data_IF_713484073025
#
_entry.id   IF_713484073025
#
_cell.length_a   1.000
_cell.length_b   1.000
_cell.length_c   1.000
_cell.angle_alpha   90.00
_cell.angle_beta   90.00
_cell.angle_gamma   90.00
#
_symmetry.space_group_name_H-M   'P 1'
#
loop_
_entity.id
_entity.type
_entity.pdbx_description
1 polymer ?
#
# COMPACT_ATOMS: atom_id res chain seq x y z
N UNK A 1 -2.73 8.70 23.09
CA UNK A 1 -1.69 9.72 23.34
C UNK A 1 -0.71 9.45 22.78
N UNK A 2 -0.15 9.87 21.53
CA UNK A 2 1.44 9.38 20.63
C UNK A 2 2.66 10.17 21.82
N UNK A 3 3.41 9.69 21.74
CA UNK A 3 5.07 10.42 22.33
C UNK A 3 5.32 10.96 21.61
N UNK A 4 5.50 12.24 21.91
CA UNK A 4 6.03 13.42 20.76
C UNK A 4 7.56 12.99 20.37
N UNK A 5 8.02 13.86 19.44
CA UNK A 5 9.09 13.25 18.81
C UNK A 5 10.02 13.71 19.65
N UNK A 6 11.14 13.50 20.57
CA UNK A 6 11.60 14.62 20.80
C UNK A 6 12.91 14.43 20.55
N UNK A 7 13.44 15.60 20.38
CA UNK A 7 14.48 16.60 19.89
C UNK A 7 15.63 15.76 19.56
N UNK A 8 15.99 14.46 20.25
CA UNK A 8 17.07 13.69 20.03
C UNK A 8 16.62 12.57 18.54
N UNK A 9 15.40 12.13 19.03
CA UNK A 9 15.21 11.44 17.73
C UNK A 9 14.49 12.41 16.53
N UNK A 10 14.22 13.61 16.55
CA UNK A 10 14.14 14.57 15.37
C UNK A 10 15.43 14.49 15.18
N UNK A 11 16.24 14.99 15.53
CA UNK A 11 17.89 15.10 15.09
C UNK A 11 18.15 14.00 14.48
N UNK A 12 18.25 12.81 14.81
CA UNK A 12 18.37 11.11 14.12
C UNK A 12 17.93 11.40 13.18
N UNK A 13 16.43 11.27 12.77
CA UNK A 13 16.13 11.34 11.96
C UNK A 13 16.24 12.35 10.86
N UNK A 14 16.84 13.56 10.75
CA UNK A 14 17.31 14.85 9.98
C UNK A 14 18.24 14.22 9.75
N UNK A 15 19.04 13.44 10.57
CA UNK A 15 21.07 13.07 9.93
C UNK A 15 20.60 12.15 9.15
N UNK A 16 19.69 11.01 9.11
CA UNK A 16 19.50 9.98 8.04
C UNK A 16 19.39 10.49 6.68
N UNK A 17 20.56 10.85 5.92
CA UNK A 17 20.01 11.47 4.92
C UNK A 17 19.06 10.26 3.54
N UNK A 18 19.11 9.18 3.82
CA UNK A 18 17.80 8.82 2.97
C UNK A 18 16.54 8.71 3.39
N UNK A 19 16.02 8.56 4.90
CA UNK A 19 15.09 8.45 5.13
C UNK A 19 14.48 9.87 5.33
N UNK A 20 15.01 10.92 6.19
CA UNK A 20 14.63 12.45 5.72
C UNK A 20 13.86 13.03 4.55
N UNK A 21 14.70 12.69 3.43
CA UNK A 21 13.88 13.43 2.21
C UNK A 21 12.67 12.28 2.24
N UNK A 22 12.37 11.39 2.17
CA UNK A 22 10.93 10.51 2.13
C UNK A 22 10.49 11.01 3.10
N UNK A 23 10.77 11.37 4.10
CA UNK A 23 9.62 11.49 5.50
C UNK A 23 9.41 13.62 5.17
N UNK A 24 10.45 14.29 4.48
CA UNK A 24 10.30 15.54 4.32
C UNK A 24 8.94 15.56 3.08
N UNK A 25 8.72 14.80 2.31
CA UNK A 25 7.63 14.55 1.01
C UNK A 25 6.52 13.61 0.93
N UNK A 26 6.56 12.75 2.04
CA UNK A 26 5.72 12.42 2.63
C UNK A 26 5.21 12.83 3.82
N UNK A 27 5.47 14.12 4.53
CA UNK A 27 4.67 15.37 5.43
C UNK A 27 4.63 16.38 4.82
N UNK A 28 5.19 17.18 3.56
CA UNK A 28 4.64 18.37 3.74
C UNK A 28 4.52 18.28 2.15
N UNK A 29 5.15 17.55 0.85
CA UNK A 29 5.08 17.88 -0.51
C UNK A 29 4.60 16.26 -0.98
N UNK A 30 3.21 15.94 -0.22
CA UNK A 30 2.80 14.36 -0.53
C UNK A 30 2.20 14.88 -1.99
N UNK A 31 1.70 15.23 -2.18
CA UNK A 31 0.92 15.38 -3.53
C UNK A 31 1.50 14.65 -4.88
N UNK A 32 2.92 14.90 -5.00
CA UNK A 32 3.33 14.15 -6.18
C UNK A 32 3.43 12.23 -5.72
N UNK A 33 3.35 11.80 -4.59
CA UNK A 33 2.85 10.60 -4.34
C UNK A 33 1.89 10.19 -4.55
N UNK A 34 0.81 10.62 -4.82
CA UNK A 34 -1.29 10.58 -4.64
C UNK A 34 -0.56 9.82 -6.48
N UNK A 35 -1.36 8.20 -6.04
CA UNK A 35 -1.64 7.50 -7.69
C UNK A 35 -2.53 8.23 -8.27
N UNK A 36 -2.51 8.25 -9.51
CA UNK A 36 -3.20 9.38 -10.69
C UNK A 36 -4.51 8.68 -10.51
N UNK A 37 -4.83 7.66 -10.50
CA UNK A 37 -6.19 7.00 -10.29
C UNK A 37 -7.54 8.05 -9.31
N UNK A 38 -6.98 8.77 -8.01
CA UNK A 38 -7.40 9.98 -7.43
C UNK A 38 -7.15 10.94 -7.81
N UNK A 39 -6.18 11.34 -8.47
CA UNK A 39 -6.63 12.69 -9.44
C UNK A 39 -7.19 12.83 -10.54
N UNK A 40 -7.86 11.80 -11.20
CA UNK A 40 -8.33 11.99 -12.61
C UNK A 40 -9.44 12.68 -12.70
N UNK A 41 -10.37 12.16 -11.41
CA UNK A 41 -11.73 13.09 -11.26
C UNK A 41 -11.83 14.89 -10.85
N UNK A 42 -10.84 15.18 -10.21
CA UNK A 42 -10.16 16.55 -9.94
C UNK A 42 -9.28 17.15 -10.93
N UNK A 43 -8.87 16.07 -12.07
CA UNK A 43 -8.27 16.78 -12.89
C UNK A 43 -9.77 17.40 -14.23
N UNK A 44 -10.23 16.64 -13.98
CA UNK A 44 -11.31 17.36 -14.94
C UNK A 44 -11.80 18.70 -15.02
N UNK A 45 -11.61 19.16 -13.57
CA UNK A 45 -12.24 19.94 -13.22
C UNK A 45 -11.19 21.24 -13.53
N UNK A 46 -9.92 20.71 -13.12
CA UNK A 46 -9.17 21.86 -13.73
C UNK A 46 -8.70 21.77 -15.40
N UNK A 47 -8.27 23.30 -15.65
CA UNK A 47 -7.81 23.68 -16.74
C UNK A 47 -7.12 23.28 -17.85
N UNK A 48 -7.13 22.71 -18.55
CA UNK A 48 -5.90 21.80 -19.64
C UNK A 48 -4.71 22.52 -19.56
N UNK A 49 -4.70 23.90 -19.08
CA UNK A 49 -3.50 24.60 -19.44
C UNK A 49 -2.39 24.30 -18.12
N UNK A 50 -1.25 23.44 -18.64
CA UNK A 50 -0.35 23.56 -17.51
C UNK A 50 -0.44 22.49 -16.30
N UNK A 51 -1.06 21.43 -16.00
CA UNK A 51 -1.06 20.92 -14.92
C UNK A 51 -0.24 20.35 -14.04
N UNK A 52 1.13 20.22 -14.62
CA UNK A 52 2.01 20.40 -13.95
C UNK A 52 2.26 21.21 -12.97
N UNK A 53 2.37 23.40 -13.49
CA UNK A 53 2.67 24.23 -12.84
C UNK A 53 1.60 24.20 -11.25
N UNK A 54 0.52 24.07 -12.20
CA UNK A 54 -0.91 24.22 -11.00
C UNK A 54 -0.51 22.74 -9.76
N UNK A 55 0.18 21.82 -10.13
CA UNK A 55 0.39 20.94 -9.54
C UNK A 55 1.69 21.67 -7.89
N UNK A 56 1.97 22.50 -8.51
CA UNK A 56 3.75 22.96 -8.10
C UNK A 56 2.70 23.91 -7.16
N UNK A 57 1.81 24.70 -7.20
CA UNK A 57 1.12 26.05 -6.36
C UNK A 57 0.87 25.49 -5.03
N UNK A 58 1.14 25.81 -3.57
CA UNK A 58 1.02 25.57 -2.33
C UNK A 58 -0.36 25.35 -2.47
N UNK A 59 -1.78 26.64 -2.89
CA UNK A 59 -2.99 26.70 -2.70
C UNK A 59 -3.38 25.50 -3.07
N UNK A 60 -3.16 24.97 -4.42
CA UNK A 60 -4.00 23.89 -5.18
C UNK A 60 -3.16 22.54 -4.61
N UNK A 61 -2.12 22.59 -3.99
CA UNK A 61 -1.78 21.10 -3.27
C UNK A 61 -3.28 21.13 -1.62
N UNK A 62 -2.88 22.12 -1.57
CA UNK A 62 -4.03 22.18 -0.10
C UNK A 62 -5.43 21.97 -0.74
N UNK A 63 -5.72 22.50 -1.79
CA UNK A 63 -7.23 22.33 -2.57
C UNK A 63 -7.38 20.44 -2.44
N UNK A 64 -6.35 20.10 -2.86
CA UNK A 64 -6.38 18.59 -3.70
C UNK A 64 -6.01 17.65 -2.36
N UNK A 65 -5.68 18.24 -1.58
CA UNK A 65 -5.56 17.31 0.07
C UNK A 65 -6.60 17.26 1.16
N UNK A 66 -7.25 18.41 1.26
CA UNK A 66 -8.53 18.75 1.45
C UNK A 66 -9.64 17.50 0.55
N UNK A 67 -9.70 18.54 -0.46
CA UNK A 67 -10.94 17.24 -1.72
C UNK A 67 -10.80 16.06 -1.19
N UNK A 68 -9.83 15.47 -1.10
CA UNK A 68 -9.30 13.68 -0.54
C UNK A 68 -9.20 14.03 1.08
N UNK A 69 -10.18 14.78 1.57
CA UNK A 69 -10.40 14.23 3.18
C UNK A 69 -8.92 14.05 3.97
N UNK A 70 -7.85 14.83 3.27
CA UNK A 70 -6.52 14.85 3.98
C UNK A 70 -6.20 16.15 4.65
N UNK A 71 -6.35 15.98 6.09
CA UNK A 71 -5.94 17.34 6.67
C UNK A 71 -4.66 17.67 6.14
N UNK A 72 -4.00 18.50 5.96
CA UNK A 72 -2.27 19.26 5.72
C UNK A 72 -1.46 19.69 7.07
N UNK A 73 -1.68 18.50 8.33
CA UNK A 73 -1.44 18.82 9.38
C UNK A 73 0.39 18.23 9.83
N UNK A 74 0.79 18.68 10.44
CA UNK A 74 1.96 18.45 10.77
C UNK A 74 1.81 17.36 12.13
N UNK A 75 1.65 16.03 12.00
CA UNK A 75 1.72 14.52 12.24
C UNK A 75 2.92 14.35 13.09
N UNK A 76 2.75 13.96 14.59
CA UNK A 76 4.54 13.09 14.49
C UNK A 76 4.83 11.89 14.06
N UNK A 77 5.10 11.90 13.55
CA UNK A 77 5.69 9.94 12.65
C UNK A 77 6.06 9.21 14.04
N UNK A 78 5.71 8.31 13.75
CA UNK A 78 5.71 7.30 14.93
C UNK A 78 6.75 6.36 15.07
N UNK A 79 7.83 6.29 15.88
CA UNK A 79 8.83 5.92 16.20
C UNK A 79 9.33 4.03 15.56
N UNK A 80 7.90 3.48 15.60
CA UNK A 80 7.95 2.47 15.15
C UNK A 80 8.42 1.28 14.03
N UNK A 81 9.14 0.88 13.15
CA UNK A 81 9.67 0.35 12.03
C UNK A 81 8.26 0.06 11.25
N UNK A 82 7.35 0.04 11.64
CA UNK A 82 6.03 -0.35 10.89
C UNK A 82 5.95 0.76 9.96
N UNK A 83 5.84 2.23 11.08
CA UNK A 83 5.49 2.98 10.49
C UNK A 83 6.19 4.00 9.21
N UNK A 84 7.59 3.04 8.93
CA UNK A 84 8.15 3.28 7.92
C UNK A 84 7.35 2.90 6.49
N UNK A 85 6.88 1.65 6.45
CA UNK A 85 6.27 1.14 5.70
C UNK A 85 5.59 2.88 4.41
N UNK A 86 5.18 3.19 5.21
CA UNK A 86 4.64 4.95 4.49
C UNK A 86 5.30 5.58 4.21
N UNK A 87 6.41 5.71 4.20
CA UNK A 87 7.73 6.18 3.46
C UNK A 87 8.37 5.63 2.17
N UNK A 88 7.36 4.45 2.00
CA UNK A 88 7.97 3.30 0.25
C UNK A 88 6.90 4.47 -0.81
N UNK A 89 7.89 4.14 -1.49
CA UNK A 89 7.14 5.14 -3.31
C UNK A 89 5.72 3.79 -3.66
N UNK A 90 4.77 4.72 -4.10
CA UNK A 90 3.81 3.79 -4.76
C UNK A 90 3.93 2.86 -5.62
N UNK A 91 5.14 2.84 -6.48
CA UNK A 91 5.38 1.52 -7.42
C UNK A 91 5.86 0.15 -6.04
N UNK A 92 6.56 0.45 -5.28
CA UNK A 92 6.75 -0.67 -4.31
C UNK A 92 5.65 -1.14 -3.42
N UNK A 93 4.82 0.28 -3.19
CA UNK A 93 3.70 -0.32 -2.37
C UNK A 93 2.83 -1.03 -3.26
N UNK A 94 2.39 -0.82 -4.20
CA UNK A 94 1.88 -1.57 -4.90
C UNK A 94 2.36 -2.77 -5.62
N UNK A 95 3.47 -3.09 -5.15
CA UNK A 95 4.28 -4.18 -5.83
C UNK A 95 4.19 -5.13 -4.33
N UNK A 96 4.07 -4.85 -3.54
CA UNK A 96 3.77 -5.50 -2.14
C UNK A 96 2.73 -5.61 -1.80
N UNK A 97 1.29 -5.06 -2.40
CA UNK A 97 -0.35 -5.55 -1.97
C UNK A 97 -0.32 -6.45 -3.04
N UNK A 98 -0.04 -6.18 -4.32
CA UNK A 98 -0.14 -8.03 -5.38
C UNK A 98 0.83 -9.10 -4.44
N UNK A 99 1.93 -8.76 -4.34
CA UNK A 99 2.73 -9.81 -3.55
C UNK A 99 1.93 -10.78 -2.65
N UNK A 100 0.72 -9.61 -1.56
CA UNK A 100 0.41 -10.19 -0.42
C UNK A 100 -1.14 -10.63 -0.90
N UNK A 101 -2.06 -9.94 -2.11
CA UNK A 101 -3.19 -10.87 -2.45
C UNK A 101 -2.74 -11.63 -3.17
N UNK A 102 -1.88 -12.24 -3.94
CA UNK A 102 -1.46 -13.48 -4.52
C UNK A 102 -1.26 -14.43 -3.64
N UNK A 103 -0.61 -14.30 -2.67
CA UNK A 103 0.33 -15.19 -1.54
C UNK A 103 -1.14 -15.64 -0.41
N UNK A 104 -2.17 -14.52 -0.62
CA UNK A 104 -3.52 -14.91 -0.12
C UNK A 104 -4.53 -16.04 -0.88
N UNK A 105 -4.55 -15.57 -2.69
CA UNK A 105 -4.72 -16.69 -3.58
C UNK A 105 -4.36 -17.44 -3.89
N UNK A 106 -3.08 -18.19 -3.36
CA UNK A 106 -2.24 -19.25 -3.81
C UNK A 106 -2.67 -20.37 -4.00
N UNK A 107 -3.67 -21.07 -3.19
CA UNK A 107 -4.24 -21.94 -3.01
C UNK A 107 -4.99 -21.92 -4.47
N UNK A 108 -6.21 -20.80 -4.62
CA UNK A 108 -7.10 -20.89 -5.69
C UNK A 108 -6.23 -20.15 -7.18
N UNK A 109 -5.20 -19.58 -6.79
CA UNK A 109 -4.13 -19.62 -8.44
C UNK A 109 -3.45 -20.72 -8.88
N UNK A 110 -3.38 -21.70 -7.82
CA UNK A 110 -2.57 -22.67 -8.65
C UNK A 110 -3.90 -23.68 -9.30
N UNK A 111 -4.89 -23.39 -8.86
CA UNK A 111 -5.87 -24.46 -9.47
C UNK A 111 -6.53 -23.37 -11.13
N UNK A 112 -5.60 -23.02 -11.28
CA UNK A 112 -6.48 -22.22 -12.69
C UNK A 112 -5.30 -22.73 -13.61
N UNK A 113 -5.98 -23.37 -14.62
CA UNK A 113 -5.48 -24.39 -16.07
C UNK A 113 -5.51 -23.63 -17.19
N UNK A 114 -6.69 -23.08 -17.28
CA UNK A 114 -6.96 -22.33 -18.25
C UNK A 114 -5.90 -21.15 -19.12
N UNK A 115 -5.68 -21.66 -20.02
CA UNK A 115 -4.37 -20.74 -20.63
C UNK A 115 -4.55 -19.10 -21.14
N UNK A 116 -5.95 -18.98 -21.04
CA UNK A 116 -6.05 -17.29 -21.51
C UNK A 116 -6.14 -16.78 -20.06
N UNK A 117 -6.87 -17.22 -19.06
CA UNK A 117 -6.54 -16.47 -17.48
C UNK A 117 -4.99 -16.30 -17.08
N UNK A 118 -4.23 -17.78 -17.39
CA UNK A 118 -2.81 -17.85 -16.81
C UNK A 118 -1.95 -16.63 -17.57
N UNK A 119 -2.59 -16.02 -19.00
CA UNK A 119 -1.41 -15.17 -19.18
C UNK A 119 -1.92 -13.71 -19.01
N UNK A 120 -3.33 -13.96 -18.59
CA UNK A 120 -3.85 -12.16 -18.06
C UNK A 120 -3.12 -12.07 -16.58
N UNK A 121 -3.19 -13.43 -15.86
CA UNK A 121 -2.09 -13.23 -14.47
C UNK A 121 -1.18 -12.99 -14.64
N UNK A 122 -0.30 -13.58 -15.76
CA UNK A 122 1.01 -13.13 -15.72
C UNK A 122 1.40 -11.18 -16.46
N UNK A 123 0.14 -10.62 -17.50
CA UNK A 123 -0.07 -9.52 -17.27
C UNK A 123 -0.13 -8.63 -15.67
N UNK A 124 -1.21 -9.12 -15.56
CA UNK A 124 -1.40 -7.99 -13.95
C UNK A 124 -1.24 -8.04 -12.72
N UNK A 125 0.33 -9.51 -12.81
CA UNK A 125 0.73 -9.52 -11.21
C UNK A 125 2.75 -9.84 -12.28
N UNK A 126 2.63 -8.90 -13.00
CA UNK A 126 4.38 -8.92 -13.51
C UNK A 126 5.13 -9.14 -12.47
N UNK A 127 6.02 -10.37 -11.97
CA UNK A 127 7.38 -10.31 -11.23
C UNK A 127 6.46 -11.15 -10.07
N UNK A 128 5.27 -11.25 -10.23
CA UNK A 128 4.46 -12.17 -8.64
C UNK A 128 4.30 -13.32 -9.19
N UNK A 129 3.45 -13.53 -10.20
CA UNK A 129 3.17 -14.47 -11.09
C UNK A 129 3.86 -15.27 -12.06
N UNK A 130 4.27 -16.47 -12.14
CA UNK A 130 4.01 -17.91 -10.76
C UNK A 130 5.13 -17.59 -10.03
N UNK A 131 6.01 -16.84 -9.76
CA UNK A 131 6.85 -16.71 -8.49
C UNK A 131 6.86 -17.35 -7.37
N UNK A 132 5.28 -16.42 -6.97
CA UNK A 132 4.52 -17.03 -5.66
C UNK A 132 4.45 -18.21 -5.13
N UNK A 133 4.38 -19.28 -5.77
CA UNK A 133 4.52 -20.41 -5.57
C UNK A 133 5.58 -20.74 -5.05
N UNK A 134 6.65 -20.28 -5.27
CA UNK A 134 7.77 -20.76 -4.38
C UNK A 134 8.10 -20.13 -2.92
N UNK A 135 7.21 -19.44 -2.80
CA UNK A 135 7.44 -18.76 -1.69
C UNK A 135 5.93 -19.27 -0.37
N UNK A 136 4.99 -19.68 -0.90
CA UNK A 136 3.67 -20.56 0.11
C UNK A 136 4.22 -21.12 1.47
N UNK A 137 5.27 -21.86 0.83
CA UNK A 137 5.87 -22.91 2.14
C UNK A 137 6.52 -21.90 3.51
N UNK A 138 6.87 -20.22 3.10
CA UNK A 138 7.58 -19.19 4.09
C UNK A 138 6.10 -19.09 5.03
N UNK A 139 5.05 -18.65 3.78
CA UNK A 139 3.48 -18.42 4.75
C UNK A 139 2.32 -19.51 4.82
N UNK A 140 2.66 -20.69 5.19
CA UNK A 140 1.64 -21.46 5.98
C UNK A 140 0.81 -20.87 6.87
N UNK A 141 -0.37 -21.30 6.32
CA UNK A 141 -2.10 -20.71 6.26
C UNK A 141 -2.18 -19.56 6.24
N UNK A 142 -1.65 -18.90 5.50
CA UNK A 142 -1.99 -17.42 5.34
C UNK A 142 -2.74 -17.69 4.07
N UNK A 143 -3.05 -18.74 2.95
CA UNK A 143 -3.95 -18.94 1.81
C UNK A 143 -5.54 -19.11 2.59
N UNK A 144 -5.91 -18.16 1.67
CA UNK A 144 -7.70 -18.54 2.01
C UNK A 144 -8.52 -18.58 1.36
N UNK A 145 -9.20 -19.74 1.89
CA UNK A 145 -9.98 -21.28 1.16
C UNK A 145 -11.16 -20.22 0.77
N UNK A 146 -11.55 -19.32 1.28
CA UNK A 146 -13.04 -18.69 0.49
C UNK A 146 -12.62 -17.17 0.24
N UNK A 147 -12.56 -16.75 -0.89
CA UNK A 147 -11.84 -16.00 -1.08
C UNK A 147 -13.21 -14.62 -2.11
N UNK A 148 -14.33 -15.93 -1.99
CA UNK A 148 -16.02 -15.00 -1.77
C UNK A 148 -15.78 -14.14 -3.37
N UNK A 149 -14.78 -14.56 -4.37
CA UNK A 149 -14.80 -14.90 -5.75
C UNK A 149 -13.82 -15.70 -6.78
N UNK A 150 -14.57 -15.54 -8.06
CA UNK A 150 -13.15 -16.87 -8.47
C UNK A 150 -11.78 -15.94 -8.88
N UNK A 151 -11.42 -16.72 -9.32
CA UNK A 151 -10.07 -16.59 -10.40
C UNK A 151 -10.48 -16.38 -11.82
N UNK A 152 -10.74 -15.49 -12.42
CA UNK A 152 -10.75 -15.08 -13.87
C UNK A 152 -10.47 -13.76 -14.51
N UNK A 153 -10.61 -13.65 -15.72
CA UNK A 153 -9.79 -12.65 -16.68
C UNK A 153 -10.15 -11.50 -15.75
N UNK A 154 -11.61 -11.31 -15.52
CA UNK A 154 -12.60 -9.89 -14.94
C UNK A 154 -12.22 -9.75 -13.13
N UNK A 155 -11.46 -10.55 -13.01
CA UNK A 155 -11.42 -10.54 -11.27
C UNK A 155 -10.12 -10.46 -10.90
N UNK A 156 -9.14 -9.87 -11.92
CA UNK A 156 -8.11 -10.19 -11.46
C UNK A 156 -6.99 -8.68 -10.17
N UNK A 157 -8.15 -7.70 -10.84
CA UNK A 157 -8.16 -6.57 -9.65
C UNK A 157 -8.67 -6.80 -8.23
N UNK A 158 -9.42 -7.87 -8.21
CA UNK A 158 -9.72 -8.74 -6.73
C UNK A 158 -8.62 -8.79 -6.12
N UNK A 159 -7.36 -9.41 -6.51
CA UNK A 159 -6.33 -9.58 -5.68
C UNK A 159 -5.39 -8.63 -5.44
N UNK A 160 -4.83 -7.48 -6.39
CA UNK A 160 -4.46 -6.05 -5.59
C UNK A 160 -5.38 -5.70 -4.48
N UNK A 161 -6.63 -5.70 -4.37
CA UNK A 161 -7.59 -5.14 -3.53
C UNK A 161 -7.71 -5.71 -2.68
N UNK A 162 -7.65 -7.59 -2.47
CA UNK A 162 -7.31 -8.06 -1.01
C UNK A 162 -5.97 -7.86 -0.51
N UNK A 163 -5.17 -7.74 -1.17
CA UNK A 163 -3.57 -7.10 -0.46
C UNK A 163 -3.45 -6.08 -0.11
N UNK A 164 -4.55 -4.97 -0.65
CA UNK A 164 -4.78 -3.58 0.26
C UNK A 164 -5.46 -3.70 0.88
N UNK A 165 -6.23 -4.63 1.07
CA UNK A 165 -7.40 -4.54 2.60
C UNK A 165 -6.05 -5.55 3.46
N UNK A 166 -5.74 -6.31 3.21
CA UNK A 166 -4.49 -6.55 4.38
C UNK A 166 -3.72 -5.97 4.59
N UNK A 167 -2.75 -5.55 4.42
CA UNK A 167 -1.72 -4.53 4.48
C UNK A 167 -2.59 -3.51 5.14
N UNK A 168 -3.77 -2.58 4.31
CA UNK A 168 -4.66 -1.48 5.65
C UNK A 168 -4.84 -2.36 6.90
N UNK A 169 -5.33 -3.61 6.98
CA UNK A 169 -6.14 -3.85 8.17
C UNK A 169 -4.16 -3.94 9.24
N UNK A 170 -3.38 -4.33 9.19
CA UNK A 170 -2.12 -4.57 9.78
C UNK A 170 -1.59 -3.11 10.07
N UNK A 171 -1.92 -2.14 9.53
CA UNK A 171 -1.60 -0.44 10.03
C UNK A 171 -3.05 -0.03 10.08
N UNK A 172 -3.82 -0.62 11.05
CA UNK A 172 -5.18 0.13 12.01
C UNK A 172 -4.75 0.69 12.91
N UNK A 173 -3.75 0.45 13.87
CA UNK A 173 -3.00 0.90 14.92
C UNK A 173 -2.23 2.31 14.63
N UNK A 174 -2.38 2.41 13.56
CA UNK A 174 -1.02 4.21 13.34
C UNK A 174 -2.48 5.08 13.22
N UNK A 175 -2.12 6.16 13.19
CA UNK A 175 -3.50 7.67 13.32
C UNK A 175 -3.80 7.38 11.75
N UNK A 176 -5.16 7.67 11.83
CA UNK A 176 -6.30 7.53 10.53
C UNK A 176 -5.76 8.57 9.46
N UNK A 177 -5.16 9.78 9.90
CA UNK A 177 -4.39 10.49 9.30
C UNK A 177 -3.20 10.06 7.98
N UNK A 178 -2.58 9.30 8.73
CA UNK A 178 -1.23 8.62 8.44
C UNK A 178 -1.82 7.40 7.25
N UNK A 179 -2.61 6.42 7.81
CA UNK A 179 -3.17 5.61 6.85
C UNK A 179 -3.98 6.59 5.47
N UNK A 180 -4.63 7.53 6.08
CA UNK A 180 -5.40 7.69 4.70
C UNK A 180 -4.40 8.43 3.80
N UNK A 181 -3.08 9.08 3.83
CA UNK A 181 -1.81 9.32 3.19
C UNK A 181 -1.43 8.24 1.93
N UNK A 182 -1.41 7.04 3.04
CA UNK A 182 -0.78 5.37 2.13
C UNK A 182 -2.15 4.88 1.46
N UNK A 183 -3.20 4.58 1.84
CA UNK A 183 -4.31 4.96 0.75
C UNK A 183 -4.30 5.56 -0.69
N UNK A 184 -4.11 6.53 -0.32
CA UNK A 184 -3.76 8.01 -1.25
C UNK A 184 -2.35 7.42 -2.50
N UNK A 185 -1.38 6.55 -2.07
CA UNK A 185 -0.60 5.86 -3.04
C UNK A 185 -0.73 5.12 -3.33
N UNK A 186 -1.68 4.16 -3.25
CA UNK A 186 -2.32 3.07 -3.86
C UNK A 186 -3.41 3.34 -4.97
N UNK A 187 -3.38 2.59 -6.15
CA UNK A 187 -4.70 2.72 -6.85
C UNK A 187 -6.23 2.71 -5.80
N UNK A 188 -7.24 3.80 -6.55
CA UNK A 188 -8.10 3.81 -5.53
C UNK A 188 -9.33 3.01 -5.79
N UNK A 189 -8.81 1.78 -6.56
CA UNK A 189 -9.75 0.25 -6.90
C UNK A 189 -9.21 -0.48 -5.85
N UNK A 190 -7.84 -0.41 -5.14
CA UNK A 190 -7.65 -1.10 -3.94
C UNK A 190 -7.59 -0.92 -2.29
N UNK A 191 -8.27 0.93 -2.05
CA UNK A 191 -8.34 1.72 -1.15
C UNK A 191 -10.01 1.43 -1.17
N UNK A 192 -10.29 1.44 -2.34
CA UNK A 192 -11.85 1.37 -1.80
C UNK A 192 -12.90 0.25 -1.48
N UNK A 193 -12.48 -0.34 -1.24
CA UNK A 193 -12.99 -1.77 -0.59
C UNK A 193 -14.25 -2.33 0.24
N UNK A 194 -15.50 -1.69 -0.52
CA UNK A 194 -16.57 -2.07 0.40
C UNK A 194 -15.90 -3.07 1.14
N UNK A 195 -15.83 -3.06 2.69
CA UNK A 195 -15.84 -4.27 3.24
C UNK A 195 -16.41 -5.45 2.68
N UNK A 196 -15.21 -6.61 2.24
CA UNK A 196 -15.76 -7.85 1.66
C UNK A 196 -16.35 -8.30 2.29
N UNK A 197 -17.94 -8.68 1.62
CA UNK A 197 -18.81 -8.95 1.89
C UNK A 197 -18.95 -10.11 3.06
N UNK A 198 -17.57 -10.93 3.22
CA UNK A 198 -17.32 -12.38 3.74
C UNK A 198 -16.90 -12.12 5.36
N UNK A 199 -17.41 -12.56 6.09
CA UNK A 199 -16.84 -12.59 7.55
C UNK A 199 -14.90 -13.24 7.76
N UNK A 200 -14.37 -13.30 6.44
CA UNK A 200 -12.88 -13.73 6.39
C UNK A 200 -11.88 -12.71 6.48
N UNK A 201 -12.02 -11.42 7.10
CA UNK A 201 -11.39 -10.44 7.29
C UNK A 201 -11.60 -10.51 9.30
N UNK A 202 -11.86 -11.67 10.00
CA UNK A 202 -12.22 -11.29 11.39
C UNK A 202 -10.59 -10.99 11.55
N UNK A 203 -10.67 -10.07 12.20
CA UNK A 203 -9.02 -9.30 12.31
C UNK A 203 -8.53 -10.38 14.06
N UNK A 204 -8.97 -11.28 13.95
CA UNK A 204 -9.01 -11.94 14.76
C UNK A 204 -8.06 -13.26 14.56
N UNK A 205 -8.73 -13.52 13.40
CA UNK A 205 -7.87 -14.61 12.15
C UNK A 205 -6.75 -13.93 12.21
N UNK A 206 -5.60 -13.49 12.45
CA UNK A 206 -4.56 -12.84 12.13
C UNK A 206 -3.04 -13.86 11.42
N UNK A 207 -3.90 -14.10 9.79
CA UNK A 207 -3.47 -14.89 9.66
C UNK A 207 -1.94 -14.50 8.84
N UNK A 208 -2.07 -13.01 8.06
CA UNK A 208 -0.95 -12.07 7.71
C UNK A 208 -0.88 -11.31 8.85
N UNK A 209 0.73 -10.99 9.62
CA UNK A 209 0.90 -10.37 10.99
C UNK A 209 1.92 -9.58 10.11
N UNK A 210 2.76 -8.94 11.65
CA UNK A 210 3.82 -8.02 11.07
C UNK A 210 5.08 -8.74 10.74
N UNK A 211 5.00 -10.40 11.58
CA UNK A 211 6.43 -10.97 11.12
C UNK A 211 6.45 -11.69 9.93
N UNK A 212 4.97 -11.52 9.13
CA UNK A 212 4.84 -12.09 7.91
C UNK A 212 5.49 -10.97 6.70
N UNK A 213 4.98 -10.13 7.15
CA UNK A 213 5.35 -9.04 6.20
C UNK A 213 6.86 -8.72 6.43
N UNK A 214 7.32 -8.50 7.49
CA UNK A 214 9.10 -8.09 7.51
C UNK A 214 9.59 -9.44 7.03
N UNK A 215 9.07 -10.80 6.91
CA UNK A 215 9.65 -11.55 6.26
C UNK A 215 9.23 -11.60 4.24
N UNK A 216 8.08 -11.21 4.04
CA UNK A 216 8.52 -11.15 2.84
C UNK A 216 8.88 -9.44 2.10
N UNK A 217 9.17 -8.56 2.91
CA UNK A 217 9.96 -7.78 2.96
C UNK A 217 11.37 -7.82 2.67
N UNK A 218 12.20 -8.91 3.33
CA UNK A 218 13.53 -8.98 3.53
C UNK A 218 13.62 -10.11 1.89
N UNK A 219 12.97 -11.01 1.96
CA UNK A 219 12.23 -12.01 0.56
C UNK A 219 12.75 -11.52 -0.96
N UNK A 220 11.43 -10.33 -0.79
CA UNK A 220 11.27 -9.58 -1.85
C UNK A 220 11.51 -8.47 -2.52
N UNK A 221 12.00 -6.90 -0.93
CA UNK A 221 11.86 -5.84 -0.96
C UNK A 221 13.38 -5.60 0.09
N UNK A 222 14.03 -6.38 -0.44
CA UNK A 222 15.74 -5.75 0.68
C UNK A 222 15.80 -4.43 0.63
N UNK A 223 15.63 -3.54 -0.55
CA UNK A 223 15.83 -1.86 -0.25
C UNK A 223 14.47 -1.54 0.66
N UNK A 224 13.48 -1.82 0.54
CA UNK A 224 12.08 -1.53 1.46
C UNK A 224 12.49 -2.31 2.89
N UNK A 225 12.65 -3.60 2.99
CA UNK A 225 12.67 -4.33 4.39
C UNK A 225 14.07 -3.54 5.04
N UNK A 226 15.14 -2.94 4.30
CA UNK A 226 16.05 -1.77 4.83
C UNK A 226 15.57 -0.46 5.77
N UNK A 227 14.93 0.10 4.77
CA UNK A 227 14.37 1.44 4.72
C UNK A 227 13.82 1.19 6.52
N UNK A 228 12.64 -0.22 6.73
CA UNK A 228 11.51 -0.47 7.55
C UNK A 228 12.03 -0.88 8.69
N UNK A 229 13.01 -2.12 8.54
CA UNK A 229 13.66 -2.67 9.74
C UNK A 229 15.03 -2.33 9.80
N UNK A 230 16.12 -0.99 10.08
CA UNK A 230 17.18 -0.91 9.95
C UNK A 230 17.24 -0.06 11.42
#
# INVERSE_FOLDING_TARGET
>A
MGELIDMESARALVADQTLWPRLRDFLWDFVPQIHPSWLEELMKVLPPSDGSQLLSSPRVKGFILSSLGVEPSFHTFPKDDFSRLLLLDGATLEALVKWIGALACAGKLRSVTDGKTVRALKAALPGVYPEVFGYTAYFKGFEIEDLGFKIEEGSLGEIGRLGGHILLSLLDSLPASLVARLKLKLPKAYSDAAKPQSSILNPQSSIFNQKSLTRLLKLKFPEAYSLCCS
#
